data_IF_751960645032
#
_entry.id   IF_751960645032
#
_cell.length_a   1.000
_cell.length_b   1.000
_cell.length_c   1.000
_cell.angle_alpha   90.00
_cell.angle_beta   90.00
_cell.angle_gamma   90.00
#
_symmetry.space_group_name_H-M   'P 1'
#
loop_
_entity.id
_entity.type
_entity.pdbx_description
1 polymer ?
#
# COMPACT_ATOMS: atom_id res chain seq x y z
N UNK A 1 -10.27 -2.77 -17.50
CA UNK A 1 -9.24 -2.23 -16.69
C UNK A 1 -9.49 -1.93 -14.89
N UNK A 2 -9.51 -2.34 -13.59
CA UNK A 2 -9.50 -1.87 -12.62
C UNK A 2 -9.07 -0.79 -12.19
N UNK A 3 -9.78 0.49 -11.51
CA UNK A 3 -8.73 1.56 -11.75
C UNK A 3 -7.51 1.02 -10.55
N UNK A 4 -8.24 0.25 -9.42
CA UNK A 4 -6.83 0.03 -8.37
C UNK A 4 -5.89 -0.94 -8.57
N UNK A 5 -5.68 -1.03 -10.13
CA UNK A 5 -4.58 -1.43 -11.11
C UNK A 5 -3.74 -0.98 -11.70
N UNK A 6 -4.26 0.61 -12.06
CA UNK A 6 -3.41 1.64 -12.62
C UNK A 6 -1.94 1.75 -11.84
N UNK A 7 -1.00 2.32 -12.62
CA UNK A 7 0.55 2.06 -11.65
C UNK A 7 0.64 3.26 -11.17
N UNK A 8 1.15 3.61 -9.71
CA UNK A 8 2.00 4.78 -9.25
C UNK A 8 2.88 4.91 -10.57
N UNK A 9 3.50 5.83 -10.57
CA UNK A 9 4.73 6.69 -11.33
C UNK A 9 4.83 7.91 -10.37
N UNK A 10 5.99 7.62 -9.52
CA UNK A 10 6.35 8.62 -8.74
C UNK A 10 7.87 9.17 -9.74
N UNK A 11 8.14 10.56 -9.57
CA UNK A 11 9.57 10.82 -10.06
C UNK A 11 10.34 11.09 -8.64
N UNK A 12 11.41 10.43 -8.59
CA UNK A 12 12.57 10.74 -8.19
C UNK A 12 13.66 10.86 -7.99
N UNK A 13 14.49 12.00 -7.19
CA UNK A 13 15.53 12.26 -7.78
C UNK A 13 16.81 11.78 -6.60
N UNK A 14 17.71 11.09 -7.33
CA UNK A 14 18.43 10.00 -6.59
C UNK A 14 19.45 10.81 -5.89
N UNK A 15 19.51 10.04 -5.06
CA UNK A 15 20.79 10.90 -3.44
C UNK A 15 20.13 11.74 -2.64
N UNK A 16 19.01 12.31 -2.86
CA UNK A 16 18.33 13.33 -2.41
C UNK A 16 17.26 12.68 -1.39
N UNK A 17 15.78 13.60 -0.89
CA UNK A 17 14.95 13.46 -0.09
C UNK A 17 14.25 11.92 -1.01
N UNK A 18 13.46 11.31 0.01
CA UNK A 18 12.64 10.59 -1.02
C UNK A 18 11.28 11.55 -1.30
N UNK A 19 10.89 10.81 -2.40
CA UNK A 19 9.15 10.90 -2.53
C UNK A 19 8.43 10.20 -2.35
N UNK A 20 7.37 10.97 -1.22
CA UNK A 20 6.55 10.69 -1.06
C UNK A 20 4.81 10.95 -1.61
N UNK A 21 4.10 10.16 -1.65
CA UNK A 21 2.66 9.81 -2.19
C UNK A 21 1.53 9.09 -1.01
N UNK A 22 0.85 10.07 -1.39
CA UNK A 22 -0.42 9.85 0.04
C UNK A 22 -1.85 9.90 -0.84
N UNK A 23 -2.26 8.80 -1.05
CA UNK A 23 -3.66 8.90 -1.75
C UNK A 23 -4.76 7.93 -0.65
N UNK A 24 -5.36 8.70 -0.07
CA UNK A 24 -6.81 7.90 0.66
C UNK A 24 -8.24 8.73 0.94
N UNK A 25 -9.19 8.39 2.02
CA UNK A 25 -10.03 8.76 2.67
C UNK A 25 -9.51 9.05 4.58
N UNK A 26 -10.19 10.22 4.88
CA UNK A 26 -10.38 9.60 6.36
C UNK A 26 -11.52 9.06 6.70
N UNK A 27 -11.72 7.82 7.46
CA UNK A 27 -12.49 6.85 7.75
C UNK A 27 -13.37 7.49 9.24
N UNK A 28 -14.06 8.15 9.72
CA UNK A 28 -14.62 7.99 10.84
C UNK A 28 -14.97 6.78 11.73
N UNK A 29 -14.17 6.51 13.17
CA UNK A 29 -14.51 5.82 13.50
C UNK A 29 -15.29 6.32 15.05
N UNK A 30 -15.99 5.69 15.58
CA UNK A 30 -17.56 6.22 16.70
C UNK A 30 -17.26 5.11 17.76
N UNK A 31 -17.14 5.90 19.20
CA UNK A 31 -17.75 5.50 20.29
C UNK A 31 -18.40 6.15 20.40
N UNK A 32 -19.79 5.88 20.52
CA UNK A 32 -20.71 6.95 21.66
C UNK A 32 -20.92 8.31 20.39
N UNK A 33 -20.83 9.36 21.55
CA UNK A 33 -20.87 10.59 21.08
C UNK A 33 -19.85 11.72 20.07
N UNK A 34 -18.71 10.86 20.42
CA UNK A 34 -17.50 11.39 19.81
C UNK A 34 -16.56 10.44 18.22
N UNK A 35 -16.32 11.27 17.92
CA UNK A 35 -15.16 10.69 16.45
C UNK A 35 -14.17 10.29 16.25
N UNK A 36 -13.19 9.63 16.40
CA UNK A 36 -11.66 9.75 16.03
C UNK A 36 -12.07 9.51 14.32
N UNK A 37 -10.58 9.70 13.66
CA UNK A 37 -10.83 9.53 11.80
C UNK A 37 -9.22 8.23 12.02
N UNK A 38 -9.47 7.51 10.91
CA UNK A 38 -8.32 6.66 10.52
C UNK A 38 -8.32 6.75 9.14
N UNK A 39 -7.11 7.41 8.62
CA UNK A 39 -6.62 7.49 7.09
C UNK A 39 -6.77 5.90 6.53
N UNK A 40 -7.01 5.71 5.42
CA UNK A 40 -7.22 4.50 4.52
C UNK A 40 -7.02 5.31 3.13
N UNK A 41 -5.91 4.29 2.63
CA UNK A 41 -5.61 4.62 1.48
C UNK A 41 -3.83 3.65 0.92
N UNK A 42 -3.68 4.13 -0.09
CA UNK A 42 -2.21 3.76 -0.93
C UNK A 42 -1.29 4.70 -0.29
N UNK A 43 0.16 4.77 0.46
CA UNK A 43 1.01 5.82 0.93
C UNK A 43 2.40 4.95 0.09
N UNK A 44 2.98 5.79 -0.44
CA UNK A 44 3.94 5.01 -1.24
C UNK A 44 5.12 6.43 -1.08
N UNK A 45 6.42 5.60 -0.03
CA UNK A 45 7.87 6.48 -0.62
C UNK A 45 8.56 5.51 -0.83
N UNK A 46 9.52 6.24 -1.90
CA UNK A 46 10.51 5.71 -2.73
C UNK A 46 11.54 6.78 -2.47
N UNK A 47 12.49 6.35 -2.35
CA UNK A 47 13.90 7.15 -2.25
C UNK A 47 14.75 5.94 -3.44
N UNK A 48 15.50 6.76 -4.03
CA UNK A 48 16.56 6.42 -4.81
C UNK A 48 18.06 6.62 -4.55
N UNK A 49 19.12 5.58 -4.73
CA UNK A 49 20.55 5.87 -4.21
C UNK A 49 21.05 5.57 -5.61
N UNK A 50 22.25 6.36 -6.45
CA UNK A 50 22.80 6.09 -7.49
C UNK A 50 24.30 5.22 -7.01
N UNK A 51 24.27 4.05 -7.50
CA UNK A 51 25.47 2.95 -7.45
C UNK A 51 26.44 3.39 -8.79
N UNK A 52 27.58 2.39 -8.64
CA UNK A 52 28.60 2.04 -9.77
C UNK A 52 27.94 1.40 -11.03
N UNK A 53 28.18 1.56 -12.07
CA UNK A 53 28.00 1.21 -13.36
C UNK A 53 26.54 1.04 -13.74
N UNK A 54 26.01 2.55 -13.44
CA UNK A 54 24.39 2.80 -13.97
C UNK A 54 23.35 1.81 -13.32
N UNK A 55 23.78 1.34 -12.45
CA UNK A 55 22.82 0.29 -11.16
C UNK A 55 22.48 1.63 -10.28
N UNK A 56 21.30 1.03 -9.52
CA UNK A 56 20.02 1.85 -8.96
C UNK A 56 20.02 1.47 -8.35
N UNK A 57 19.56 1.66 -6.58
CA UNK A 57 18.80 1.19 -5.82
C UNK A 57 17.68 2.28 -5.28
N UNK A 58 16.48 1.51 -5.70
CA UNK A 58 15.44 1.85 -5.38
C UNK A 58 15.25 1.53 -3.54
N UNK A 59 15.00 2.45 -3.06
CA UNK A 59 14.10 1.91 -1.14
C UNK A 59 12.75 2.12 -1.27
N UNK A 60 11.62 1.21 -1.13
CA UNK A 60 10.25 1.59 -1.31
C UNK A 60 9.99 1.21 -0.20
N UNK A 61 8.82 2.02 0.44
CA UNK A 61 7.58 1.27 1.45
C UNK A 61 6.30 1.78 0.74
N UNK A 62 5.40 0.48 0.94
CA UNK A 62 4.10 0.72 0.46
C UNK A 62 3.01 0.22 1.46
N UNK A 63 2.19 1.25 1.86
CA UNK A 63 1.45 1.16 3.08
C UNK A 63 -0.07 1.08 2.35
N UNK A 64 -0.60 -0.14 2.21
CA UNK A 64 -2.04 0.03 1.45
C UNK A 64 -2.68 -0.61 2.36
N UNK A 65 -3.90 0.35 2.57
CA UNK A 65 -4.98 -0.25 3.53
C UNK A 65 -6.64 -0.10 2.45
N UNK A 66 -7.42 -0.67 3.21
CA UNK A 66 -8.71 -0.24 2.53
C UNK A 66 -9.74 -0.89 4.09
N UNK A 67 -10.99 -0.46 3.83
CA UNK A 67 -12.22 -0.89 4.43
C UNK A 67 -12.61 -2.11 4.38
N UNK A 68 -12.40 -3.19 4.77
CA UNK A 68 -13.47 -4.35 4.83
C UNK A 68 -14.61 -4.01 5.51
N UNK A 69 -16.02 -4.46 4.90
CA UNK A 69 -17.42 -4.21 5.13
C UNK A 69 -17.61 -5.43 5.27
N UNK A 70 -17.83 -6.36 6.45
CA UNK A 70 -18.41 -7.17 6.68
C UNK A 70 -19.91 -7.63 5.82
N UNK A 71 -20.12 -8.02 4.51
CA UNK A 71 -21.27 -7.95 4.41
C UNK A 71 -21.54 -9.34 4.28
N UNK A 72 -23.11 -8.85 4.77
CA UNK A 72 -24.19 -10.22 4.74
C UNK A 72 -24.43 -10.46 6.07
N UNK A 73 -26.19 -10.73 5.87
CA UNK A 73 -27.02 -11.46 7.24
C UNK A 73 -26.94 -13.06 7.20
N UNK A 74 -26.02 -13.58 8.42
CA UNK A 74 -25.95 -14.52 8.46
C UNK A 74 -23.97 -15.25 9.14
N UNK A 75 -23.63 -13.85 9.59
CA UNK A 75 -22.23 -14.03 10.18
C UNK A 75 -23.00 -14.87 12.09
N UNK A 76 -22.94 -16.12 12.11
CA UNK A 76 -23.68 -17.26 13.01
C UNK A 76 -22.66 -17.15 14.14
N UNK A 77 -22.70 -17.27 15.12
CA UNK A 77 -22.33 -17.58 16.58
C UNK A 77 -20.58 -16.91 16.79
N UNK A 78 -20.19 -16.33 17.59
CA UNK A 78 -19.70 -15.65 18.32
C UNK A 78 -18.90 -14.20 18.50
N UNK A 79 -19.34 -13.27 17.80
CA UNK A 79 -19.10 -11.83 17.93
C UNK A 79 -19.88 -11.34 19.04
N UNK A 80 -19.26 -10.66 20.07
CA UNK A 80 -19.96 -9.78 21.23
C UNK A 80 -20.56 -8.40 20.82
N UNK A 81 -21.99 -8.17 21.06
CA UNK A 81 -22.79 -7.22 20.47
C UNK A 81 -22.35 -6.15 20.74
N UNK A 82 -20.78 -5.65 20.36
CA UNK A 82 -19.98 -4.43 20.03
C UNK A 82 -19.71 -4.04 19.16
N UNK A 83 -20.02 -5.25 17.83
CA UNK A 83 -19.02 -4.89 16.68
C UNK A 83 -19.86 -4.77 15.32
N UNK A 84 -20.87 -5.20 15.62
CA UNK A 84 -22.21 -4.65 14.34
C UNK A 84 -21.75 -3.68 13.92
N UNK A 85 -21.67 -2.96 14.42
CA UNK A 85 -21.20 -1.79 13.00
C UNK A 85 -20.20 -0.61 13.34
N UNK A 86 -18.77 -1.75 13.37
CA UNK A 86 -17.71 -0.99 13.79
C UNK A 86 -16.73 -1.41 12.26
N UNK A 87 -16.26 -0.86 11.51
CA UNK A 87 -15.45 -1.26 10.52
C UNK A 87 -14.30 -1.91 10.91
N UNK A 88 -13.94 -3.31 10.28
CA UNK A 88 -12.72 -3.74 10.14
C UNK A 88 -11.94 -3.38 8.76
N UNK A 89 -10.64 -2.54 9.09
CA UNK A 89 -9.46 -2.20 8.09
C UNK A 89 -8.38 -3.84 8.08
N UNK A 90 -8.29 -3.88 6.38
CA UNK A 90 -7.16 -4.24 5.88
C UNK A 90 -6.24 -3.37 5.74
N UNK A 91 -4.90 -3.61 6.69
CA UNK A 91 -3.31 -3.34 5.84
C UNK A 91 -2.72 -4.59 5.55
N UNK A 92 -1.49 -3.60 4.20
CA UNK A 92 -0.77 -4.66 3.64
C UNK A 92 0.73 -3.49 4.17
N UNK A 93 1.46 -3.79 4.48
CA UNK A 93 2.72 -2.87 4.69
C UNK A 93 4.27 -4.12 4.01
N UNK A 94 4.48 -3.03 2.91
CA UNK A 94 6.18 -3.99 2.58
C UNK A 94 7.21 -2.86 2.83
N UNK A 95 8.32 -3.30 2.75
CA UNK A 95 9.21 -2.41 3.06
C UNK A 95 10.70 -2.77 2.18
N UNK A 96 11.13 -2.23 1.68
CA UNK A 96 12.15 -2.89 0.82
C UNK A 96 13.74 -2.21 -0.43
N UNK A 97 14.42 -3.04 -0.47
CA UNK A 97 15.22 -2.13 -1.46
C UNK A 97 15.30 -3.40 -2.58
N UNK A 98 15.62 -2.67 -4.05
CA UNK A 98 15.60 -3.03 -5.69
C UNK A 98 16.49 -2.52 -5.98
N UNK A 99 17.35 -3.14 -6.89
CA UNK A 99 18.48 -2.98 -7.60
C UNK A 99 18.33 -2.87 -8.93
N UNK A 100 17.75 -1.94 -9.61
CA UNK A 100 17.54 -1.90 -11.65
C UNK A 100 18.81 -0.94 -11.78
N UNK A 101 18.68 -1.20 -13.25
CA UNK A 101 19.36 -0.64 -14.59
C UNK A 101 17.99 0.43 -14.78
N UNK A 102 18.62 1.34 -15.61
CA UNK A 102 17.49 1.95 -16.26
C UNK A 102 16.64 1.14 -17.66
N UNK A 103 15.21 1.41 -17.46
CA UNK A 103 14.78 0.37 -18.30
C UNK A 103 14.14 -0.96 -17.80
N UNK A 104 14.58 -1.31 -16.86
CA UNK A 104 14.56 -2.61 -16.10
C UNK A 104 13.32 -2.60 -15.03
N UNK A 105 12.68 -3.91 -15.30
CA UNK A 105 11.46 -4.08 -14.35
C UNK A 105 11.86 -5.30 -13.49
N UNK A 106 11.62 -5.89 -12.22
CA UNK A 106 10.84 -6.94 -11.61
C UNK A 106 9.86 -7.37 -10.70
N UNK A 107 9.07 -8.27 -10.65
CA UNK A 107 8.71 -8.49 -9.83
C UNK A 107 8.97 -8.20 -8.08
N UNK A 108 9.09 -8.15 -7.38
CA UNK A 108 9.56 -7.65 -6.44
C UNK A 108 9.22 -8.17 -5.11
N UNK A 109 7.51 -8.85 -4.89
CA UNK A 109 6.98 -9.53 -4.13
C UNK A 109 5.64 -10.24 -4.67
N UNK A 110 5.04 -10.88 -3.72
CA UNK A 110 3.82 -11.81 -3.90
C UNK A 110 3.53 -12.46 -2.66
N UNK A 111 2.69 -11.40 -2.21
CA UNK A 111 1.92 -11.97 -0.64
C UNK A 111 0.45 -12.45 -0.93
N UNK A 112 -0.41 -13.38 0.29
CA UNK A 112 -1.31 -13.63 0.28
C UNK A 112 -1.93 -13.22 1.51
N UNK A 113 -2.79 -12.32 2.01
CA UNK A 113 -3.50 -12.41 3.05
C UNK A 113 -4.38 -13.53 3.35
N UNK A 114 -3.83 -14.31 4.30
CA UNK A 114 -4.59 -15.35 4.74
C UNK A 114 -6.06 -15.22 5.31
N UNK A 115 -6.89 -14.15 5.35
CA UNK A 115 -8.06 -13.75 5.63
C UNK A 115 -9.03 -13.93 4.72
N UNK A 116 -8.43 -12.94 3.60
CA UNK A 116 -9.46 -12.71 2.56
C UNK A 116 -9.23 -13.76 1.32
N UNK A 117 -7.71 -14.29 1.34
CA UNK A 117 -7.21 -14.93 0.20
C UNK A 117 -6.85 -13.78 -0.96
N UNK A 118 -6.98 -12.53 -0.67
CA UNK A 118 -6.10 -11.75 -1.96
C UNK A 118 -4.72 -11.77 -2.12
N UNK A 119 -4.41 -12.21 -3.06
CA UNK A 119 -3.19 -11.64 -3.67
C UNK A 119 -2.23 -10.49 -3.78
N UNK A 120 -1.79 -9.66 -2.90
CA UNK A 120 -0.63 -9.21 -3.70
C UNK A 120 0.36 -8.98 -4.09
N UNK A 121 0.49 -7.70 -5.24
CA UNK A 121 1.79 -8.15 -6.10
C UNK A 121 2.04 -6.63 -5.84
N UNK A 122 3.63 -7.14 -6.03
CA UNK A 122 4.41 -5.52 -6.23
C UNK A 122 5.48 -5.53 -7.04
N UNK A 123 5.05 -5.10 -8.71
CA UNK A 123 6.05 -5.05 -10.00
C UNK A 123 6.98 -3.56 -9.69
N UNK A 124 7.98 -3.51 -9.82
CA UNK A 124 8.62 -2.28 -9.65
C UNK A 124 9.48 -2.09 -11.24
N UNK A 125 9.50 -0.98 -11.83
CA UNK A 125 10.03 -0.50 -12.62
C UNK A 125 10.84 0.95 -12.58
N UNK A 126 12.06 0.84 -13.18
CA UNK A 126 12.76 2.00 -13.37
C UNK A 126 12.90 2.94 -14.76
N UNK A 127 12.52 4.11 -14.98
CA UNK A 127 13.16 4.60 -16.16
C UNK A 127 14.09 5.98 -15.87
N UNK A 128 15.40 6.54 -15.99
CA UNK A 128 16.28 7.29 -15.78
C UNK A 128 15.64 8.58 -16.35
N UNK A 129 15.76 9.54 -16.14
CA UNK A 129 15.51 10.88 -17.05
C UNK A 129 16.60 11.20 -17.06
N UNK A 130 17.21 11.73 -18.36
CA UNK A 130 18.50 12.44 -18.77
C UNK A 130 18.45 13.50 -19.27
#
# INVERSE_FOLDING_TARGET
KKLSSLPFVLGVVSNSMKTNVRMGVEVPIGFGASYSYRSVGTNIDCGAETLSDALYRLIITVDDSSIQLNAGPGSSAGQSPVTKDVPSFRSFKASFAVLLRDGQSTQYTSATDPVSGEVMKIDVGLNVMK
#
